data_IF_644094823595
#
_entry.id   IF_644094823595
#
_cell.length_a   1.000
_cell.length_b   1.000
_cell.length_c   1.000
_cell.angle_alpha   90.00
_cell.angle_beta   90.00
_cell.angle_gamma   90.00
#
_symmetry.space_group_name_H-M   'P 1'
#
loop_
_entity.id
_entity.type
_entity.pdbx_description
1 polymer ?
#
# COMPACT_ATOMS: atom_id res chain seq x y z
N UNK A 1 0.66 -11.10 11.87
CA UNK A 1 1.29 -9.78 11.66
C UNK A 1 0.48 -8.79 12.03
N UNK A 2 -1.24 -8.76 12.07
CA UNK A 2 -2.51 -8.23 12.71
C UNK A 2 -1.60 -7.61 14.14
N UNK A 3 -1.14 -8.65 14.90
CA UNK A 3 -1.23 -8.81 16.54
C UNK A 3 0.38 -8.10 16.89
N UNK A 4 1.54 -8.09 16.10
CA UNK A 4 2.66 -7.44 16.19
C UNK A 4 2.98 -5.94 15.74
N UNK A 5 2.16 -5.61 14.82
CA UNK A 5 1.75 -3.84 14.18
C UNK A 5 0.54 -3.57 15.45
N UNK A 6 -0.57 -3.82 16.29
CA UNK A 6 -1.13 -3.64 17.01
C UNK A 6 -0.43 -3.62 18.30
N UNK A 7 0.43 -4.25 18.74
CA UNK A 7 1.23 -4.02 20.09
C UNK A 7 2.96 -3.03 20.25
N UNK A 8 2.83 -3.36 18.62
CA UNK A 8 4.00 -2.10 18.62
C UNK A 8 3.59 -0.41 18.50
N UNK A 9 2.40 -0.50 18.15
CA UNK A 9 1.25 0.65 18.00
C UNK A 9 1.13 0.79 19.09
N UNK A 10 0.73 0.22 20.54
CA UNK A 10 0.32 1.14 21.57
C UNK A 10 1.82 1.30 22.46
N UNK A 11 3.24 1.18 22.12
CA UNK A 11 3.85 1.97 22.55
C UNK A 11 4.69 3.06 21.93
N UNK A 12 4.20 3.44 20.44
CA UNK A 12 4.44 4.87 19.89
C UNK A 12 3.86 4.66 18.40
N UNK A 13 2.74 5.76 17.96
CA UNK A 13 2.52 5.62 16.62
C UNK A 13 3.08 6.04 15.56
N UNK A 14 4.60 6.36 15.99
CA UNK A 14 5.45 6.74 15.02
C UNK A 14 6.21 5.77 14.55
N UNK A 15 6.56 4.73 15.58
CA UNK A 15 7.38 3.55 15.40
C UNK A 15 6.26 2.02 15.35
N UNK A 16 4.88 2.72 15.58
CA UNK A 16 4.11 1.75 14.84
C UNK A 16 3.48 1.85 13.20
N UNK A 17 3.67 3.41 12.97
CA UNK A 17 3.83 3.57 11.37
C UNK A 17 4.78 3.56 10.80
N UNK A 18 6.26 3.47 11.24
CA UNK A 18 7.21 3.02 10.40
C UNK A 18 7.11 1.61 9.85
N UNK A 19 7.11 0.92 11.12
CA UNK A 19 6.84 -0.90 11.08
C UNK A 19 6.09 -0.98 9.99
N UNK A 20 4.23 -0.45 10.00
CA UNK A 20 3.63 -0.73 9.09
C UNK A 20 3.64 -0.62 7.61
N UNK A 21 4.31 0.76 7.18
CA UNK A 21 5.03 1.36 6.30
C UNK A 21 6.29 0.52 5.58
N UNK A 22 7.08 -0.70 6.71
CA UNK A 22 7.83 -1.50 5.97
C UNK A 22 7.11 -2.64 5.30
N UNK A 23 7.19 -3.09 3.89
CA UNK A 23 6.50 -3.80 3.27
C UNK A 23 7.20 -5.42 3.64
N UNK A 24 7.25 -5.46 4.80
CA UNK A 24 7.83 -6.80 5.40
C UNK A 24 6.95 -8.11 4.73
N UNK A 25 5.58 -7.96 4.79
CA UNK A 25 5.27 -8.93 3.17
C UNK A 25 5.83 -9.01 2.09
N UNK A 26 5.93 -8.11 1.68
CA UNK A 26 6.77 -7.96 -0.10
C UNK A 26 8.25 -8.47 0.35
N UNK A 27 9.09 -8.44 0.79
CA UNK A 27 10.16 -8.83 1.36
C UNK A 27 10.05 -10.43 2.00
N UNK A 28 9.34 -10.87 2.89
CA UNK A 28 9.07 -12.00 2.63
C UNK A 28 8.77 -12.99 1.23
N UNK A 29 7.89 -12.33 0.58
CA UNK A 29 7.84 -12.90 -0.75
C UNK A 29 8.70 -12.92 -2.02
N UNK A 30 9.51 -11.64 -2.00
CA UNK A 30 10.61 -11.90 -2.68
C UNK A 30 11.56 -12.84 -1.76
N UNK A 31 11.57 -13.07 -0.60
CA UNK A 31 12.25 -14.52 -0.23
C UNK A 31 11.65 -15.71 -0.51
N UNK A 32 10.81 -15.69 -0.50
CA UNK A 32 9.63 -17.22 -0.76
C UNK A 32 10.47 -17.54 -2.79
N UNK A 33 9.79 -16.31 -3.49
CA UNK A 33 10.04 -16.37 -4.75
C UNK A 33 11.90 -17.05 -5.29
N UNK A 34 12.46 -16.21 -4.51
CA UNK A 34 14.04 -16.79 -4.97
C UNK A 34 14.19 -17.98 -4.15
N UNK A 35 13.75 -18.32 -3.07
CA UNK A 35 13.79 -19.90 -2.79
C UNK A 35 12.85 -21.29 -3.76
N UNK A 36 12.13 -20.23 -4.06
CA UNK A 36 11.32 -21.21 -5.28
C UNK A 36 12.03 -21.40 -6.55
N UNK A 37 13.03 -20.66 -6.80
CA UNK A 37 13.88 -20.44 -8.02
C UNK A 37 13.26 -19.91 -8.82
N UNK A 38 12.23 -19.05 -8.32
CA UNK A 38 11.45 -18.52 -9.98
C UNK A 38 12.41 -17.44 -10.62
N UNK A 39 12.26 -17.06 -12.13
CA UNK A 39 12.88 -16.51 -13.03
C UNK A 39 13.15 -15.24 -12.07
N UNK A 40 14.46 -14.39 -12.02
CA UNK A 40 14.76 -13.73 -11.53
C UNK A 40 14.16 -12.22 -12.77
N UNK A 41 13.36 -12.21 -13.65
CA UNK A 41 12.75 -11.49 -14.15
C UNK A 41 11.19 -11.12 -13.41
N UNK A 42 10.47 -12.38 -12.73
CA UNK A 42 9.40 -12.48 -12.13
C UNK A 42 9.25 -11.89 -10.62
N UNK A 43 10.46 -12.00 -9.96
CA UNK A 43 10.90 -11.48 -9.19
C UNK A 43 11.01 -9.58 -8.93
N UNK A 44 11.28 -9.58 -9.99
CA UNK A 44 12.15 -8.00 -10.86
C UNK A 44 10.54 -7.23 -10.92
N UNK A 45 9.59 -8.50 -11.54
CA UNK A 45 8.02 -7.54 -11.87
C UNK A 45 7.42 -7.07 -10.43
N UNK A 46 7.26 -7.89 -9.85
CA UNK A 46 6.78 -8.23 -8.55
C UNK A 46 7.13 -6.93 -7.60
N UNK A 47 8.45 -6.70 -7.24
CA UNK A 47 8.76 -5.87 -6.81
C UNK A 47 8.30 -4.49 -7.61
N UNK A 48 8.09 -4.34 -9.07
CA UNK A 48 7.17 -3.24 -10.08
C UNK A 48 6.24 -2.61 -10.11
N UNK A 49 5.00 -4.01 -10.01
CA UNK A 49 4.02 -3.43 -9.75
C UNK A 49 3.83 -3.33 -7.93
N UNK A 50 4.78 -3.59 -7.31
CA UNK A 50 4.42 -3.27 -5.69
C UNK A 50 4.83 -1.82 -5.41
N UNK A 51 5.78 -1.37 -6.45
CA UNK A 51 6.32 -0.09 -6.26
C UNK A 51 4.96 0.94 -6.71
N UNK A 52 4.58 0.68 -8.28
CA UNK A 52 3.30 1.44 -8.70
C UNK A 52 1.86 1.28 -7.63
N UNK A 53 1.65 0.49 -7.41
CA UNK A 53 0.46 0.26 -6.75
C UNK A 53 0.65 0.94 -5.48
N UNK A 54 1.65 1.26 -4.28
CA UNK A 54 1.94 1.88 -3.21
C UNK A 54 1.96 3.53 -3.71
N UNK A 55 2.06 4.20 -5.00
CA UNK A 55 1.90 5.56 -5.70
C UNK A 55 0.48 5.98 -5.36
N UNK A 56 -0.68 5.40 -5.88
CA UNK A 56 -1.50 5.96 -5.72
C UNK A 56 -2.68 5.75 -3.67
N UNK A 57 -2.06 5.12 -3.60
CA UNK A 57 -2.44 4.71 -1.85
C UNK A 57 -1.70 5.80 -1.06
N UNK A 58 -0.99 6.23 -1.24
CA UNK A 58 -0.07 7.48 -0.48
C UNK A 58 -0.84 8.89 -0.34
N UNK A 59 -1.27 8.93 -1.69
CA UNK A 59 -2.21 10.10 -1.24
C UNK A 59 -3.92 10.02 -0.88
N UNK A 60 -4.54 8.54 -0.79
CA UNK A 60 -5.53 8.00 0.00
C UNK A 60 -4.96 8.52 1.26
N UNK A 61 -4.32 7.63 1.66
CA UNK A 61 -3.42 7.53 3.16
C UNK A 61 -3.59 9.22 3.98
N UNK A 62 -3.09 10.13 3.18
CA UNK A 62 -3.28 11.26 3.44
C UNK A 62 -4.62 11.76 3.66
N UNK A 63 -5.60 11.51 3.06
CA UNK A 63 -7.04 11.76 3.05
C UNK A 63 -8.23 11.40 4.39
N UNK A 64 -7.23 10.34 4.70
CA UNK A 64 -7.93 9.54 5.80
C UNK A 64 -7.51 10.39 7.19
N UNK A 65 -6.61 10.69 7.55
CA UNK A 65 -6.83 11.82 8.89
C UNK A 65 -7.37 12.86 8.59
N UNK A 66 -7.29 13.64 7.58
CA UNK A 66 -8.38 14.77 7.30
C UNK A 66 -9.80 14.54 7.48
N UNK A 67 -10.34 13.04 6.68
CA UNK A 67 -11.63 13.03 7.35
C UNK A 67 -11.79 12.89 8.28
N UNK A 68 -10.83 11.82 9.11
CA UNK A 68 -10.74 11.23 9.95
C UNK A 68 -11.43 12.40 11.44
N UNK A 69 -10.70 13.69 11.34
CA UNK A 69 -10.69 15.09 12.35
C UNK A 69 -12.49 15.50 11.80
N UNK A 70 -13.11 15.02 11.22
CA UNK A 70 -13.96 16.14 10.22
C UNK A 70 -15.36 15.39 10.53
N UNK A 71 -15.43 14.44 10.42
CA UNK A 71 -16.65 13.31 10.16
C UNK A 71 -16.61 11.89 11.28
N UNK A 72 -15.78 11.84 11.74
CA UNK A 72 -15.53 10.48 12.51
C UNK A 72 -15.01 9.67 11.86
N UNK A 73 -15.04 8.13 12.55
CA UNK A 73 -14.47 7.28 11.81
C UNK A 73 -14.69 6.62 10.91
N UNK A 74 -16.26 5.82 10.66
CA UNK A 74 -17.55 5.47 9.88
C UNK A 74 -17.17 6.54 8.49
N UNK A 75 -17.45 7.64 8.26
CA UNK A 75 -17.62 8.09 7.31
C UNK A 75 -15.93 8.53 7.11
N UNK A 76 -15.24 8.04 7.85
CA UNK A 76 -13.69 8.91 7.26
C UNK A 76 -13.30 7.14 6.78
N UNK A 77 -13.99 6.06 7.09
CA UNK A 77 -14.09 4.83 6.53
C UNK A 77 -14.09 5.13 4.88
N UNK A 78 -15.27 5.37 5.05
CA UNK A 78 -15.85 5.01 3.86
C UNK A 78 -15.48 6.30 3.03
N UNK A 79 -14.91 7.03 2.87
CA UNK A 79 -14.05 8.22 1.82
C UNK A 79 -12.96 7.95 1.78
N UNK A 80 -12.09 7.40 2.97
CA UNK A 80 -11.00 6.10 2.18
C UNK A 80 -11.15 5.37 1.39
N UNK A 81 -11.85 4.66 1.42
CA UNK A 81 -12.08 3.43 0.07
C UNK A 81 -12.60 4.02 -0.74
N UNK A 82 -13.54 5.21 -1.23
CA UNK A 82 -13.63 5.70 -2.34
C UNK A 82 -12.87 6.76 -2.79
N UNK A 83 -11.78 7.13 -2.01
CA UNK A 83 -10.85 7.79 -2.81
C UNK A 83 -9.52 6.92 -2.94
N UNK A 84 -9.17 6.09 -2.56
CA UNK A 84 -8.63 4.74 -2.86
C UNK A 84 -9.02 4.43 -4.65
N UNK A 85 -10.31 3.76 -4.50
CA UNK A 85 -10.76 3.78 -5.65
C UNK A 85 -10.27 4.90 -7.06
N UNK A 86 -10.97 6.03 -6.60
CA UNK A 86 -10.45 7.12 -7.55
C UNK A 86 -9.27 7.28 -8.12
N UNK A 87 -8.11 6.97 -6.52
CA UNK A 87 -6.39 7.26 -6.80
C UNK A 87 -6.35 6.53 -7.72
N UNK A 88 -6.61 4.68 -7.99
CA UNK A 88 -6.79 3.67 -8.45
C UNK A 88 -6.76 4.15 -9.66
N UNK A 89 -8.51 4.73 -10.25
CA UNK A 89 -8.97 4.54 -11.16
C UNK A 89 -7.91 5.85 -12.15
N UNK A 90 -7.67 6.71 -11.69
CA UNK A 90 -6.73 8.00 -12.37
C UNK A 90 -5.53 7.82 -12.53
N UNK A 91 -4.67 6.50 -11.56
CA UNK A 91 -3.61 6.05 -11.53
C UNK A 91 -3.27 5.24 -12.76
N UNK A 92 -4.30 4.26 -12.78
CA UNK A 92 -4.36 3.26 -14.01
C UNK A 92 -4.57 3.61 -15.24
N UNK A 93 -5.14 5.40 -15.47
CA UNK A 93 -5.54 5.52 -16.64
C UNK A 93 -4.27 6.26 -17.00
N UNK A 94 -3.65 7.05 -16.24
CA UNK A 94 -2.57 7.70 -16.38
C UNK A 94 -1.39 6.90 -16.66
N UNK A 95 -1.03 5.73 -16.27
CA UNK A 95 0.04 4.61 -16.15
C UNK A 95 -0.34 3.54 -18.13
N UNK A 96 -1.73 3.99 -17.85
CA UNK A 96 -1.96 2.89 -19.44
C UNK A 96 -1.41 4.43 -20.44
N UNK A 97 -0.84 5.61 -19.92
CA UNK A 97 -0.56 6.58 -20.55
C UNK A 97 0.83 6.63 -21.04
N UNK A 98 1.59 6.00 -20.06
CA UNK A 98 2.65 5.71 -20.71
C UNK A 98 3.26 4.22 -20.61
N UNK A 99 2.52 3.25 -21.20
CA UNK A 99 2.66 2.17 -21.68
C UNK A 99 2.69 0.81 -20.93
N UNK A 100 2.63 1.19 -19.63
CA UNK A 100 2.41 0.41 -17.90
C UNK A 100 1.27 0.03 -17.94
N UNK A 101 0.69 -1.68 -18.99
CA UNK A 101 -0.24 -2.26 -18.78
C UNK A 101 -0.20 -2.89 -16.99
N UNK A 102 -0.72 -2.04 -16.39
CA UNK A 102 -0.69 -2.21 -14.84
C UNK A 102 -2.18 -3.28 -14.38
N UNK A 103 -3.00 -3.58 -15.53
CA UNK A 103 -4.07 -4.62 -15.41
C UNK A 103 -4.37 -5.67 -16.45
#
# INVERSE_FOLDING_TARGET
MVILVSEAAKYSDRIGGLIAALPMVTVLTLIWLHVEQQPDQKIANHAWYTFWYVIPTLPAMLVFPALMSRFGFWLALMGYVLATCVCFIVFTFVARRFGLELL
#
